data_IF_199738470311
#
_entry.id   IF_199738470311
#
_cell.length_a   1.000
_cell.length_b   1.000
_cell.length_c   1.000
_cell.angle_alpha   90.00
_cell.angle_beta   90.00
_cell.angle_gamma   90.00
#
_symmetry.space_group_name_H-M   'P 1'
#
loop_
_entity.id
_entity.type
_entity.pdbx_description
1 polymer ?
#
# COMPACT_ATOMS: atom_id res chain seq x y z
N UNK A 1 27.30 12.02 -2.19
CA UNK A 1 25.78 13.09 -1.54
C UNK A 1 25.56 14.03 -2.44
N UNK A 2 24.09 14.01 -2.08
CA UNK A 2 23.66 14.92 -2.76
C UNK A 2 23.30 15.94 -1.70
N UNK A 3 23.16 17.49 -2.54
CA UNK A 3 22.29 18.24 -1.98
C UNK A 3 21.01 19.02 -2.54
N UNK A 4 19.54 18.96 -1.80
CA UNK A 4 18.61 19.22 -2.46
C UNK A 4 18.15 20.43 -1.81
N UNK A 5 18.51 21.83 -2.01
CA UNK A 5 17.68 23.04 -1.26
C UNK A 5 16.34 23.31 -2.17
N UNK A 6 15.20 23.83 -1.42
CA UNK A 6 13.86 24.41 -1.82
C UNK A 6 13.44 25.47 -1.09
N UNK A 7 12.69 26.12 -2.07
CA UNK A 7 12.46 27.62 -1.72
C UNK A 7 11.27 27.42 -0.47
N UNK A 8 10.44 26.09 -0.62
CA UNK A 8 9.01 26.04 0.82
C UNK A 8 9.70 24.41 0.73
N UNK A 9 8.84 24.21 1.90
CA UNK A 9 8.92 22.49 2.61
C UNK A 9 8.21 22.00 2.03
N UNK A 10 7.10 22.39 1.04
CA UNK A 10 6.05 21.55 0.45
C UNK A 10 6.31 20.78 -0.90
N UNK A 11 7.41 20.98 -1.40
CA UNK A 11 7.66 20.68 -2.50
C UNK A 11 8.72 19.62 -2.14
N UNK A 12 9.74 19.75 -1.02
CA UNK A 12 11.23 18.91 -0.27
C UNK A 12 10.65 17.24 -0.60
N UNK A 13 9.14 16.81 -0.35
CA UNK A 13 9.28 16.12 0.12
C UNK A 13 9.49 14.99 -2.05
N UNK A 14 8.80 15.60 -2.41
CA UNK A 14 8.45 15.16 -4.12
C UNK A 14 10.09 14.90 -5.06
N UNK A 15 10.44 16.18 -4.56
CA UNK A 15 12.29 16.15 -5.23
C UNK A 15 12.69 15.39 -4.23
N UNK A 16 13.21 14.99 -2.92
CA UNK A 16 13.65 13.87 -2.62
C UNK A 16 13.43 12.48 -2.99
N UNK A 17 11.97 12.38 -3.06
CA UNK A 17 12.03 10.72 -3.67
C UNK A 17 12.05 10.54 -4.74
N UNK A 18 11.82 11.49 -5.68
CA UNK A 18 12.56 11.43 -7.11
C UNK A 18 14.14 11.13 -7.11
N UNK A 19 14.68 11.96 -6.61
CA UNK A 19 16.28 12.19 -6.22
C UNK A 19 16.59 10.71 -5.90
N UNK A 20 16.10 10.20 -4.95
CA UNK A 20 16.12 9.12 -4.11
C UNK A 20 15.93 7.72 -4.59
N UNK A 21 15.01 7.58 -5.74
CA UNK A 21 14.99 6.91 -6.95
C UNK A 21 16.19 6.75 -8.11
N UNK A 22 16.24 7.74 -8.19
CA UNK A 22 17.74 7.89 -9.20
C UNK A 22 18.96 7.33 -8.59
N UNK A 23 19.45 8.14 -7.45
CA UNK A 23 20.25 7.66 -6.52
C UNK A 23 19.82 6.77 -5.41
N UNK A 24 19.79 5.30 -5.40
CA UNK A 24 19.54 4.60 -4.22
C UNK A 24 20.42 4.63 -2.85
N UNK A 25 21.62 5.10 -3.50
CA UNK A 25 22.68 4.55 -2.62
C UNK A 25 23.50 5.66 -2.04
N UNK A 26 22.87 7.15 -2.16
CA UNK A 26 23.89 8.35 -2.12
C UNK A 26 22.72 8.74 -1.21
N UNK A 27 23.74 9.46 -0.43
CA UNK A 27 23.28 10.46 0.84
C UNK A 27 22.55 11.70 0.47
N UNK A 28 21.24 11.96 0.48
CA UNK A 28 20.49 13.43 0.05
C UNK A 28 20.26 13.83 1.67
N UNK A 29 21.15 15.16 1.03
CA UNK A 29 20.91 16.01 2.14
C UNK A 29 20.02 17.49 1.77
N UNK A 30 19.04 17.90 3.00
CA UNK A 30 17.73 18.50 1.98
C UNK A 30 18.27 19.70 3.38
N UNK A 31 17.75 20.64 2.31
CA UNK A 31 17.80 22.24 3.35
C UNK A 31 16.45 23.08 2.29
N UNK A 32 15.68 23.96 3.42
CA UNK A 32 14.43 24.81 3.15
C UNK A 32 15.24 25.67 3.01
N UNK A 33 15.23 27.08 1.90
CA UNK A 33 16.27 28.02 2.22
C UNK A 33 14.96 29.04 1.38
N UNK A 34 14.03 29.87 2.31
CA UNK A 34 12.97 31.09 1.51
C UNK A 34 13.82 31.89 0.73
N UNK A 35 15.00 32.39 1.14
CA UNK A 35 15.85 33.35 0.60
C UNK A 35 16.22 32.96 -0.56
N UNK A 36 16.47 31.63 -1.01
CA UNK A 36 16.63 31.20 -2.30
C UNK A 36 16.37 32.18 -3.81
N UNK A 37 16.26 32.28 -4.62
CA UNK A 37 15.63 32.69 -5.50
C UNK A 37 15.57 31.77 -6.49
N UNK A 38 15.86 30.41 -6.60
CA UNK A 38 15.30 29.36 -7.20
C UNK A 38 14.18 28.65 -6.41
N UNK A 39 13.72 27.95 -7.25
CA UNK A 39 11.97 26.91 -5.89
C UNK A 39 12.83 25.82 -6.06
N UNK A 40 13.51 25.07 -6.72
CA UNK A 40 14.52 24.08 -6.20
C UNK A 40 15.86 23.68 -6.51
N UNK A 41 16.80 23.68 -6.02
CA UNK A 41 18.31 23.53 -6.82
C UNK A 41 18.39 22.17 -5.74
N UNK A 42 19.48 21.37 -7.06
CA UNK A 42 19.89 20.34 -6.75
C UNK A 42 21.36 19.97 -7.30
N UNK A 43 22.44 19.78 -6.21
CA UNK A 43 23.49 20.12 -6.88
C UNK A 43 24.00 17.94 -6.79
N UNK A 44 24.71 17.49 -8.07
CA UNK A 44 24.60 16.22 -8.18
C UNK A 44 26.00 15.69 -7.92
N UNK A 45 26.24 14.57 -7.43
CA UNK A 45 28.13 13.59 -7.40
C UNK A 45 28.75 14.30 -9.07
N UNK A 46 29.97 14.98 -9.09
CA UNK A 46 30.54 15.31 -10.47
C UNK A 46 30.31 16.95 -10.76
N UNK A 47 29.65 17.59 -9.78
CA UNK A 47 29.38 19.06 -10.26
C UNK A 47 28.31 19.13 -11.33
N UNK A 48 27.56 18.45 -11.78
CA UNK A 48 25.92 18.93 -12.05
C UNK A 48 25.17 19.62 -10.97
N UNK A 49 24.89 20.26 -11.75
CA UNK A 49 23.46 21.09 -10.92
C UNK A 49 22.02 21.50 -11.59
N UNK A 50 20.91 21.34 -11.28
CA UNK A 50 20.35 21.74 -11.53
C UNK A 50 19.67 22.94 -10.68
N UNK A 51 19.08 24.24 -11.09
CA UNK A 51 18.25 25.29 -10.35
C UNK A 51 17.06 25.06 -11.42
N UNK A 52 15.61 25.73 -10.92
CA UNK A 52 14.56 26.38 -11.36
C UNK A 52 13.82 26.99 -10.74
N UNK A 53 13.51 28.49 -11.24
CA UNK A 53 12.40 29.87 -10.53
C UNK A 53 11.13 29.08 -11.04
N UNK A 54 10.30 30.09 -10.18
CA UNK A 54 8.78 29.24 -9.39
C UNK A 54 8.08 30.12 -11.24
N UNK A 55 8.47 30.87 -11.38
CA UNK A 55 7.77 31.43 -13.01
C UNK A 55 8.69 30.53 -14.14
N UNK A 56 9.74 30.12 -13.87
CA UNK A 56 9.78 28.94 -15.12
C UNK A 56 9.06 27.75 -15.12
N UNK A 57 8.89 26.71 -13.80
CA UNK A 57 7.58 26.35 -13.64
C UNK A 57 6.13 26.06 -13.89
N UNK A 58 5.98 27.35 -13.61
CA UNK A 58 4.93 28.11 -14.45
C UNK A 58 4.56 28.11 -15.26
N UNK A 59 5.54 28.60 -16.24
CA UNK A 59 5.40 28.73 -17.55
C UNK A 59 5.20 27.32 -18.61
N UNK A 60 5.45 26.32 -17.71
CA UNK A 60 5.82 24.84 -18.20
C UNK A 60 4.56 24.67 -17.74
N UNK A 61 3.86 25.27 -16.91
CA UNK A 61 2.62 24.39 -15.87
C UNK A 61 1.63 24.57 -17.31
N UNK A 62 1.51 25.88 -18.12
CA UNK A 62 0.71 26.45 -19.01
C UNK A 62 -0.15 27.63 -18.22
N UNK A 63 -1.49 27.70 -18.70
CA UNK A 63 -2.47 28.49 -18.21
C UNK A 63 -2.97 28.37 -16.95
N UNK A 64 -2.19 28.67 -15.93
CA UNK A 64 -3.22 28.53 -14.73
C UNK A 64 -3.90 29.47 -14.18
N UNK A 65 -4.51 30.36 -15.38
CA UNK A 65 -5.50 31.29 -14.67
C UNK A 65 -7.00 30.51 -14.63
N UNK A 66 -7.18 29.66 -15.16
CA UNK A 66 -8.14 28.80 -15.26
C UNK A 66 -8.43 28.04 -14.60
N UNK A 67 -7.40 27.62 -13.57
CA UNK A 67 -8.01 26.98 -12.08
C UNK A 67 -8.61 27.56 -11.43
N UNK A 68 -9.59 26.96 -10.47
CA UNK A 68 -10.42 27.73 -9.81
C UNK A 68 -10.08 27.66 -8.12
N UNK A 69 -9.12 26.89 -7.97
CA UNK A 69 -8.57 27.30 -6.32
C UNK A 69 -6.84 27.09 -6.78
N UNK A 70 -6.42 27.76 -5.46
CA UNK A 70 -5.17 27.85 -5.49
C UNK A 70 -4.54 26.14 -5.44
N UNK A 71 -5.14 25.25 -4.71
CA UNK A 71 -5.14 24.28 -4.36
C UNK A 71 -4.16 23.33 -5.86
N UNK A 72 -5.29 23.48 -6.76
CA UNK A 72 -5.12 22.77 -8.18
C UNK A 72 -4.22 23.45 -8.95
N UNK A 73 -3.84 24.73 -8.64
CA UNK A 73 -2.42 25.52 -9.05
C UNK A 73 -1.40 24.87 -8.30
N UNK A 74 -0.96 24.72 -7.11
CA UNK A 74 -0.46 24.12 -6.55
C UNK A 74 -0.06 22.81 -6.86
N UNK A 75 -0.92 21.89 -7.13
CA UNK A 75 -0.68 20.52 -7.90
C UNK A 75 -0.36 20.19 -9.25
N UNK A 76 -0.80 21.42 -9.92
CA UNK A 76 -0.34 21.59 -11.40
C UNK A 76 1.71 21.95 -11.21
N UNK A 77 2.41 23.10 -10.45
CA UNK A 77 3.13 23.33 -10.01
C UNK A 77 3.87 22.13 -9.69
N UNK A 78 3.45 21.69 -8.86
CA UNK A 78 4.44 20.39 -8.33
C UNK A 78 4.44 19.47 -9.39
N UNK A 79 3.18 19.06 -10.18
CA UNK A 79 3.52 18.03 -11.06
C UNK A 79 4.72 18.28 -12.11
N UNK A 80 4.76 19.80 -13.00
CA UNK A 80 5.41 19.84 -14.01
C UNK A 80 6.87 20.36 -13.13
N UNK A 81 6.99 20.57 -12.10
CA UNK A 81 8.34 20.44 -11.34
C UNK A 81 9.29 19.07 -11.23
N UNK A 82 8.39 18.03 -11.24
CA UNK A 82 8.69 16.69 -10.65
C UNK A 82 9.07 16.59 -12.12
N UNK A 83 8.52 16.90 -13.35
CA UNK A 83 8.40 16.48 -14.87
C UNK A 83 9.75 17.00 -15.08
N UNK A 84 9.61 18.30 -14.94
CA UNK A 84 11.25 19.27 -15.38
C UNK A 84 12.45 18.31 -14.51
N UNK A 85 12.52 18.00 -13.33
CA UNK A 85 13.08 17.18 -12.78
C UNK A 85 13.71 16.13 -13.22
N UNK A 86 12.29 15.30 -13.08
CA UNK A 86 12.82 13.73 -14.14
C UNK A 86 13.67 13.48 -15.44
N UNK A 87 13.09 14.60 -16.33
CA UNK A 87 13.62 14.94 -17.50
C UNK A 87 15.61 14.94 -17.17
N UNK A 88 15.81 16.24 -16.13
CA UNK A 88 17.14 16.29 -15.86
C UNK A 88 17.69 15.06 -15.95
N UNK A 89 17.63 14.26 -14.48
CA UNK A 89 17.67 13.48 -13.86
C UNK A 89 17.85 12.11 -15.07
N UNK A 90 17.12 11.64 -16.08
CA UNK A 90 17.42 11.03 -16.63
C UNK A 90 17.82 11.03 -17.71
N UNK A 91 18.82 12.63 -18.22
CA UNK A 91 20.03 13.06 -18.98
C UNK A 91 20.90 12.88 -18.12
N UNK A 92 21.01 13.06 -16.98
CA UNK A 92 22.44 12.91 -15.95
C UNK A 92 23.06 11.64 -15.81
N UNK A 93 21.92 10.82 -15.51
CA UNK A 93 21.87 8.99 -15.27
C UNK A 93 21.71 8.07 -16.41
N UNK A 94 21.03 8.72 -17.54
CA UNK A 94 20.94 7.85 -18.81
C UNK A 94 20.25 6.76 -18.32
N UNK A 95 19.33 6.65 -16.93
CA UNK A 95 18.86 5.83 -16.81
C UNK A 95 16.85 6.18 -16.43
N UNK A 96 16.54 5.58 -17.05
CA UNK A 96 14.55 5.20 -16.69
C UNK A 96 14.32 4.33 -16.09
N UNK A 97 13.06 5.56 -14.76
CA UNK A 97 12.39 4.68 -13.80
C UNK A 97 11.53 4.21 -14.56
N UNK A 98 10.89 2.94 -14.23
CA UNK A 98 10.02 2.12 -14.99
C UNK A 98 8.68 2.25 -14.46
N UNK A 99 8.61 3.24 -13.13
CA UNK A 99 7.26 3.89 -12.69
C UNK A 99 7.54 5.73 -12.43
N UNK A 100 8.55 6.08 -13.39
CA UNK A 100 8.91 7.09 -14.01
C UNK A 100 8.87 8.01 -12.67
N UNK A 101 7.69 9.18 -11.98
CA UNK A 101 7.46 10.34 -11.46
C UNK A 101 6.43 9.46 -10.44
N UNK A 102 5.85 8.56 -10.38
CA UNK A 102 5.32 7.98 -9.16
C UNK A 102 5.87 7.31 -8.18
N UNK A 103 6.59 8.01 -7.60
CA UNK A 103 7.17 7.89 -5.99
C UNK A 103 6.09 8.12 -5.07
N UNK A 104 6.39 6.98 -3.73
CA UNK A 104 5.46 7.05 -2.86
C UNK A 104 3.96 6.84 -2.91
N UNK A 105 3.36 6.64 -3.83
CA UNK A 105 1.82 6.42 -4.37
C UNK A 105 1.61 4.86 -4.98
N UNK A 106 0.18 4.69 -4.45
CA UNK A 106 -0.26 3.52 -5.04
C UNK A 106 -0.77 3.25 -6.25
N UNK A 107 0.16 3.26 -7.55
CA UNK A 107 0.02 2.71 -9.47
C UNK A 107 -1.67 2.55 -9.67
N UNK A 108 -1.89 1.43 -8.92
CA UNK A 108 -3.25 1.22 -9.47
C UNK A 108 -4.24 1.57 -8.94
N UNK A 109 -4.56 2.49 -7.79
CA UNK A 109 -5.02 3.16 -7.49
C UNK A 109 -5.40 4.31 -8.22
N UNK A 110 -4.46 5.06 -8.57
CA UNK A 110 -4.47 5.70 -9.92
C UNK A 110 -4.97 5.10 -11.23
N UNK A 111 -4.68 4.46 -11.55
CA UNK A 111 -5.12 3.44 -12.40
C UNK A 111 -6.81 3.31 -12.71
N UNK A 112 -7.23 2.97 -11.70
CA UNK A 112 -8.89 2.97 -10.78
C UNK A 112 -8.99 4.40 -11.23
N UNK A 113 -9.11 5.33 -10.88
CA UNK A 113 -9.05 6.40 -11.00
C UNK A 113 -9.47 7.18 -12.27
N UNK A 114 -8.42 6.78 -12.86
CA UNK A 114 -8.23 7.14 -14.67
C UNK A 114 -9.39 6.27 -15.25
N UNK A 115 -9.45 5.48 -14.97
CA UNK A 115 -9.88 4.53 -15.68
C UNK A 115 -11.87 4.84 -15.47
N UNK A 116 -12.08 5.19 -14.15
CA UNK A 116 -13.36 5.82 -13.77
C UNK A 116 -13.75 6.95 -14.67
N UNK A 117 -12.76 7.85 -14.95
CA UNK A 117 -13.10 9.01 -15.89
C UNK A 117 -13.69 8.77 -17.58
N UNK A 118 -13.18 6.92 -17.63
CA UNK A 118 -13.69 6.84 -18.93
C UNK A 118 -14.51 5.65 -19.13
N UNK A 119 -15.68 6.16 -18.05
CA UNK A 119 -16.62 4.71 -17.73
C UNK A 119 -17.54 4.68 -18.80
N UNK A 120 -17.80 5.54 -19.65
CA UNK A 120 -18.96 6.03 -20.97
C UNK A 120 -18.30 5.17 -21.96
N UNK A 121 -16.69 5.04 -22.27
CA UNK A 121 -16.36 4.01 -23.24
C UNK A 121 -15.65 2.40 -23.29
N UNK A 122 -15.54 1.66 -24.11
CA UNK A 122 -15.15 0.37 -24.11
C UNK A 122 -13.82 0.03 -22.74
N UNK A 123 -14.14 -0.95 -22.16
CA UNK A 123 -13.25 -1.61 -21.52
C UNK A 123 -11.34 -1.63 -21.85
N UNK A 124 -11.80 -1.94 -23.33
CA UNK A 124 -10.05 -1.88 -24.21
C UNK A 124 -9.95 -0.35 -24.09
N UNK A 125 -10.92 0.66 -24.62
CA UNK A 125 -10.35 1.85 -25.00
C UNK A 125 -9.95 2.77 -23.59
N UNK A 126 -10.81 2.92 -22.86
CA UNK A 126 -10.31 3.22 -21.49
C UNK A 126 -9.02 2.56 -20.55
N UNK A 127 -8.63 1.71 -20.90
CA UNK A 127 -7.40 0.90 -20.66
C UNK A 127 -6.15 1.75 -21.59
N UNK A 128 -6.65 1.70 -22.75
CA UNK A 128 -5.54 2.39 -23.90
C UNK A 128 -5.07 3.76 -23.59
N UNK A 129 -5.91 4.64 -23.22
CA UNK A 129 -5.97 6.12 -22.51
C UNK A 129 -5.52 6.33 -21.72
N UNK A 130 -5.92 5.09 -20.38
CA UNK A 130 -4.97 5.27 -19.32
C UNK A 130 -3.77 5.24 -19.28
N UNK A 131 -3.51 3.82 -20.21
CA UNK A 131 -2.18 3.53 -20.37
C UNK A 131 -1.51 4.86 -20.81
N UNK A 132 -1.72 5.27 -21.74
CA UNK A 132 -1.49 6.62 -22.28
C UNK A 132 -1.12 7.76 -21.39
N UNK A 133 -1.93 7.99 -20.81
CA UNK A 133 -2.06 8.98 -19.50
C UNK A 133 -0.54 8.61 -19.13
N UNK A 134 -0.52 7.61 -18.20
CA UNK A 134 0.39 7.21 -17.79
C UNK A 134 1.60 7.23 -18.46
N UNK A 135 1.96 7.19 -19.61
CA UNK A 135 3.19 7.58 -20.27
C UNK A 135 3.44 9.14 -20.63
N UNK A 136 2.44 9.54 -20.77
CA UNK A 136 2.66 10.91 -21.38
C UNK A 136 2.53 11.72 -19.76
N UNK A 137 1.85 11.77 -18.59
CA UNK A 137 2.19 12.43 -17.73
C UNK A 137 3.08 12.14 -16.39
N UNK A 138 3.47 11.05 -16.50
CA UNK A 138 4.24 10.51 -15.26
C UNK A 138 5.50 9.59 -15.95
N UNK A 139 5.48 9.54 -17.09
CA UNK A 139 6.62 9.30 -17.86
C UNK A 139 6.70 7.38 -17.50
N UNK A 140 5.89 6.66 -17.12
CA UNK A 140 5.59 5.57 -16.88
C UNK A 140 6.00 4.39 -17.83
N UNK A 141 6.57 3.64 -17.57
CA UNK A 141 6.77 2.43 -18.97
C UNK A 141 5.90 1.92 -19.11
N UNK A 142 5.57 1.31 -20.37
CA UNK A 142 4.19 1.24 -20.69
C UNK A 142 3.95 -0.62 -20.22
N UNK A 143 5.34 -1.17 -19.92
CA UNK A 143 4.87 -2.39 -19.13
C UNK A 143 3.91 -2.47 -17.71
N UNK A 144 4.58 -1.32 -16.88
CA UNK A 144 4.25 -0.99 -16.13
C UNK A 144 2.59 -0.20 -15.96
N UNK A 145 2.64 0.61 -16.75
CA UNK A 145 1.11 0.96 -16.90
C UNK A 145 0.31 -0.06 -17.71
N UNK A 146 0.53 -1.24 -18.37
CA UNK A 146 -0.11 -1.52 -18.81
C UNK A 146 -0.58 -3.01 -17.51
N UNK A 147 0.44 -2.73 -17.23
CA UNK A 147 0.49 -3.63 -15.45
C UNK A 147 -0.73 -3.20 -14.75
N UNK A 148 -0.23 -1.97 -14.47
CA UNK A 148 -1.35 -1.14 -13.25
C UNK A 148 -2.41 -1.10 -13.38
N UNK A 149 -3.21 -1.20 -14.51
CA UNK A 149 -4.98 -1.10 -15.32
C UNK A 149 -5.09 -2.21 -15.14
N UNK A 150 -4.11 -3.62 -15.59
CA UNK A 150 -4.60 -4.93 -15.59
C UNK A 150 -4.85 -5.36 -14.22
N UNK A 151 -4.36 -4.69 -13.42
CA UNK A 151 -5.05 -5.24 -11.80
C UNK A 151 -6.11 -4.22 -11.22
N UNK A 152 -6.25 -2.93 -11.87
CA UNK A 152 -7.01 -2.40 -11.73
C UNK A 152 -8.35 -2.87 -11.83
N UNK A 153 -8.27 -2.86 -13.31
CA UNK A 153 -9.70 -3.59 -14.04
C UNK A 153 -10.08 -4.43 -12.84
N UNK A 154 -8.97 -5.88 -12.68
CA UNK A 154 -9.95 -6.67 -11.84
C UNK A 154 -9.95 -6.13 -10.20
N UNK A 155 -9.07 -5.84 -9.91
CA UNK A 155 -10.01 -5.01 -8.90
C UNK A 155 -11.42 -4.50 -8.63
N UNK A 156 -11.63 -3.71 -9.98
CA UNK A 156 -13.09 -3.12 -9.77
C UNK A 156 -14.26 -4.21 -10.38
N UNK A 157 -13.53 -5.52 -10.71
CA UNK A 157 -14.23 -6.53 -10.98
C UNK A 157 -15.20 -6.84 -9.34
N UNK A 158 -13.80 -7.34 -8.57
CA UNK A 158 -13.77 -7.58 -7.32
C UNK A 158 -14.49 -6.71 -6.59
N UNK A 159 -14.43 -5.60 -6.31
CA UNK A 159 -14.53 -4.33 -5.57
C UNK A 159 -16.09 -4.27 -6.27
N UNK A 160 -16.24 -4.73 -7.20
CA UNK A 160 -18.38 -4.27 -7.72
C UNK A 160 -19.13 -5.69 -7.16
N UNK A 161 -18.61 -6.86 -6.15
CA UNK A 161 -18.74 -7.32 -5.49
C UNK A 161 -19.77 -7.45 -3.79
N UNK A 162 -18.69 -5.80 -3.56
CA UNK A 162 -19.23 -5.67 -1.83
C UNK A 162 -20.15 -4.16 -1.88
N UNK A 163 -20.51 -4.87 -0.69
CA UNK A 163 -21.84 -4.02 -0.53
C UNK A 163 -21.82 -2.66 0.68
N UNK A 164 -21.41 -1.86 -0.26
CA UNK A 164 -20.25 -0.52 -0.36
C UNK A 164 -21.46 0.03 1.12
N UNK A 165 -23.10 -0.26 0.95
CA UNK A 165 -23.82 0.70 1.50
C UNK A 165 -24.15 -0.23 3.12
N UNK A 166 -24.47 -1.69 3.02
CA UNK A 166 -24.94 -2.03 4.21
C UNK A 166 -23.64 -3.27 4.48
N UNK A 167 -22.36 -3.65 4.45
CA UNK A 167 -21.58 -4.55 3.97
C UNK A 167 -20.40 -3.72 4.93
N UNK A 168 -19.45 -4.48 5.49
CA UNK A 168 -18.64 -4.12 6.20
C UNK A 168 -17.36 -5.40 5.87
N UNK A 169 -16.21 -5.28 6.27
CA UNK A 169 -14.82 -6.42 6.14
C UNK A 169 -14.82 -6.05 8.01
N UNK A 170 -14.83 -7.09 8.61
CA UNK A 170 -14.33 -7.54 9.89
C UNK A 170 -12.41 -8.35 9.93
N UNK A 171 -11.65 -7.72 10.86
CA UNK A 171 -10.78 -7.74 10.82
C UNK A 171 -10.37 -8.29 12.31
N UNK A 172 -10.18 -9.50 12.28
CA UNK A 172 -9.68 -9.85 13.71
C UNK A 172 -8.25 -10.20 14.29
N UNK A 173 -7.86 -9.27 14.88
CA UNK A 173 -5.88 -9.49 15.00
C UNK A 173 -5.73 -10.47 16.16
N UNK A 174 -4.82 -11.29 15.61
CA UNK A 174 -4.10 -12.21 16.79
C UNK A 174 -2.26 -11.51 16.89
N UNK A 175 -2.16 -10.77 18.16
CA UNK A 175 -0.85 -10.25 18.45
C UNK A 175 0.57 -10.68 18.36
N UNK A 176 0.23 -12.66 18.37
CA UNK A 176 1.53 -13.24 19.10
C UNK A 176 1.88 -14.18 17.70
N UNK A 177 3.47 -14.29 18.36
CA UNK A 177 3.71 -14.96 16.97
C UNK A 177 4.83 -16.06 17.58
N UNK A 178 5.13 -17.13 17.39
CA UNK A 178 6.25 -18.18 17.99
C UNK A 178 7.43 -17.42 18.14
N UNK A 179 8.00 -16.72 17.43
CA UNK A 179 9.27 -15.70 17.54
C UNK A 179 8.82 -14.37 17.34
N UNK A 180 9.63 -13.61 17.32
CA UNK A 180 9.88 -11.46 16.15
C UNK A 180 10.73 -12.35 15.33
N UNK A 181 10.37 -11.84 13.99
CA UNK A 181 11.61 -12.05 13.23
C UNK A 181 12.02 -11.11 13.37
N UNK A 182 13.75 -11.09 12.74
CA UNK A 182 14.41 -9.76 12.47
C UNK A 182 14.23 -8.82 12.10
N UNK A 183 13.52 -8.46 10.75
CA UNK A 183 13.06 -7.98 9.53
C UNK A 183 11.71 -7.28 10.39
N UNK A 184 10.43 -7.57 11.02
CA UNK A 184 9.59 -7.88 11.52
C UNK A 184 9.48 -6.06 11.88
N UNK A 185 8.18 -5.70 11.36
CA UNK A 185 7.71 -3.95 11.81
C UNK A 185 6.51 -3.68 12.33
N UNK A 186 5.79 -5.09 12.26
CA UNK A 186 4.41 -5.21 13.10
C UNK A 186 4.21 -5.27 14.21
N UNK A 187 3.48 -4.68 15.39
CA UNK A 187 3.18 -5.04 16.72
C UNK A 187 2.86 -6.50 16.87
N UNK A 188 3.84 -7.25 17.01
CA UNK A 188 4.03 -8.88 17.71
C UNK A 188 4.44 -9.27 18.41
N UNK A 189 4.16 -10.21 19.66
CA UNK A 189 4.72 -10.53 20.51
C UNK A 189 5.11 -11.87 20.59
N UNK A 190 6.04 -12.47 21.03
CA UNK A 190 6.75 -13.86 21.38
C UNK A 190 6.02 -14.66 22.13
N UNK A 191 4.96 -15.52 21.89
CA UNK A 191 3.87 -16.09 22.79
C UNK A 191 4.52 -16.62 23.63
N UNK A 192 5.74 -17.26 23.58
CA UNK A 192 6.56 -17.57 24.74
C UNK A 192 6.52 -16.61 26.20
N UNK A 193 6.54 -15.16 25.91
CA UNK A 193 6.48 -14.56 26.86
C UNK A 193 5.30 -13.92 27.20
N UNK A 194 4.12 -14.66 26.92
CA UNK A 194 2.70 -13.97 26.49
C UNK A 194 1.67 -14.93 27.29
N UNK A 195 2.33 -16.48 27.26
CA UNK A 195 1.93 -17.83 27.64
C UNK A 195 0.42 -17.79 28.67
N UNK A 196 1.30 -16.66 29.75
CA UNK A 196 -0.18 -16.89 30.85
C UNK A 196 -1.32 -15.66 30.68
N UNK A 197 -0.99 -15.09 29.27
CA UNK A 197 -2.23 -13.97 28.85
C UNK A 197 -3.00 -14.34 28.03
N UNK A 198 -2.24 -15.49 27.17
CA UNK A 198 -2.85 -15.59 25.52
C UNK A 198 -4.66 -15.79 25.97
N UNK A 199 -5.13 -16.94 27.26
CA UNK A 199 -6.49 -16.83 27.77
C UNK A 199 -7.27 -16.12 27.87
N UNK A 200 -6.56 -15.08 28.68
CA UNK A 200 -7.26 -13.67 29.19
C UNK A 200 -7.76 -13.01 27.63
N UNK A 201 -6.50 -12.75 27.08
CA UNK A 201 -6.70 -11.91 25.94
C UNK A 201 -7.31 -12.60 24.47
N UNK A 202 -7.63 -14.07 24.51
CA UNK A 202 -8.71 -14.73 23.88
C UNK A 202 -10.18 -14.42 24.17
N UNK A 203 -10.22 -14.52 26.19
CA UNK A 203 -11.81 -14.35 26.61
C UNK A 203 -11.95 -12.72 26.27
N UNK A 204 -11.24 -11.82 26.40
CA UNK A 204 -11.47 -10.25 25.55
C UNK A 204 -11.90 -10.09 24.39
N UNK A 205 -11.37 -10.70 23.30
CA UNK A 205 -11.51 -11.04 21.73
C UNK A 205 -12.86 -11.46 21.51
N UNK A 206 -13.09 -12.71 22.20
CA UNK A 206 -14.24 -13.20 22.53
C UNK A 206 -15.62 -12.45 22.63
N UNK A 207 -14.91 -11.91 23.71
CA UNK A 207 -16.30 -10.60 23.95
C UNK A 207 -16.77 -9.69 23.08
N UNK A 208 -15.21 -9.11 23.40
CA UNK A 208 -15.55 -8.30 21.49
C UNK A 208 -16.53 -8.42 20.18
N UNK A 209 -15.90 -9.69 19.80
CA UNK A 209 -16.47 -10.42 18.49
C UNK A 209 -18.35 -10.17 18.84
N UNK A 210 -18.34 -10.76 19.72
CA UNK A 210 -19.89 -10.81 20.51
C UNK A 210 -20.31 -9.51 20.43
N UNK A 211 -19.85 -8.68 20.88
CA UNK A 211 -20.52 -7.02 20.90
C UNK A 211 -20.33 -6.83 19.95
N UNK A 212 -19.36 -6.75 19.10
CA UNK A 212 -19.55 -6.04 17.24
C UNK A 212 -20.85 -7.21 17.03
N UNK A 213 -20.93 -8.49 16.83
CA UNK A 213 -22.02 -8.70 15.96
C UNK A 213 -23.43 -8.48 16.44
N UNK A 214 -23.58 -8.04 17.69
CA UNK A 214 -24.78 -6.81 18.47
C UNK A 214 -24.74 -5.85 17.67
N UNK A 215 -23.81 -4.76 17.60
CA UNK A 215 -23.69 -3.32 16.81
C UNK A 215 -23.83 -3.35 15.30
N UNK A 216 -23.86 -4.89 15.15
CA UNK A 216 -24.09 -4.62 13.81
C UNK A 216 -25.42 -5.60 12.94
N UNK A 217 -26.48 -5.50 13.58
CA UNK A 217 -27.28 -6.45 13.15
C UNK A 217 -28.10 -5.72 12.27
N UNK A 218 -28.30 -6.24 11.24
CA UNK A 218 -28.63 -5.60 9.37
C UNK A 218 -27.48 -5.40 8.73
N UNK A 219 -26.14 -5.83 9.38
CA UNK A 219 -25.13 -5.40 8.65
C UNK A 219 -24.59 -6.76 8.45
N UNK A 220 -23.95 -6.96 7.50
CA UNK A 220 -22.87 -8.35 7.05
C UNK A 220 -21.84 -7.79 6.37
N UNK A 221 -20.56 -9.15 6.84
CA UNK A 221 -19.44 -8.67 6.62
C UNK A 221 -19.17 -9.33 5.33
N UNK A 222 -18.76 -8.97 4.07
CA UNK A 222 -18.40 -8.83 3.13
C UNK A 222 -17.08 -10.00 3.17
N UNK A 223 -16.22 -9.68 4.29
CA UNK A 223 -14.86 -10.37 4.29
C UNK A 223 -14.94 -10.24 5.65
N UNK A 224 -13.68 -11.60 5.85
CA UNK A 224 -13.24 -11.63 7.20
C UNK A 224 -11.90 -11.69 7.23
N UNK A 225 -11.34 -11.46 7.96
CA UNK A 225 -9.53 -11.69 8.00
C UNK A 225 -9.10 -11.94 9.24
N UNK A 226 -8.77 -13.07 9.67
CA UNK A 226 -8.04 -13.50 10.83
C UNK A 226 -6.49 -13.10 10.98
N UNK A 227 -5.83 -11.73 11.44
CA UNK A 227 -4.52 -12.17 10.87
C UNK A 227 -3.88 -11.33 12.45
N UNK A 228 -2.53 -10.42 11.56
CA UNK A 228 -1.82 -9.58 12.89
C UNK A 228 -0.23 -10.67 12.74
N UNK A 229 -0.03 -10.64 14.16
CA UNK A 229 1.42 -11.81 14.36
C UNK A 229 0.93 -12.95 13.65
N UNK A 230 0.58 -14.04 14.30
CA UNK A 230 0.59 -14.99 13.26
C UNK A 230 -0.80 -16.11 14.10
N UNK A 231 -1.63 -15.69 13.99
CA UNK A 231 -3.35 -16.39 14.21
C UNK A 231 -2.66 -17.83 14.51
N UNK A 232 -2.13 -18.99 13.23
CA UNK A 232 -1.56 -20.17 13.66
C UNK A 232 -0.87 -20.44 14.90
N UNK A 233 -0.23 -19.73 15.88
CA UNK A 233 0.13 -19.48 17.28
C UNK A 233 -0.80 -19.87 18.13
N UNK A 234 -2.06 -19.74 18.02
CA UNK A 234 -2.95 -20.55 19.09
C UNK A 234 -3.44 -21.97 18.86
N UNK A 235 -3.45 -22.23 19.47
CA UNK A 235 -3.60 -23.83 20.31
C UNK A 235 -5.16 -23.94 19.34
N UNK A 236 -5.41 -25.16 18.32
CA UNK A 236 -6.16 -25.95 18.00
C UNK A 236 -7.82 -25.45 18.66
N UNK A 237 -7.71 -25.94 19.98
CA UNK A 237 -8.87 -25.70 20.88
C UNK A 237 -9.36 -23.75 20.80
N UNK A 238 -8.26 -22.88 21.34
CA UNK A 238 -8.26 -21.81 20.90
C UNK A 238 -8.78 -21.54 20.31
N UNK A 239 -8.17 -21.59 18.72
CA UNK A 239 -8.50 -21.49 17.04
C UNK A 239 -10.23 -21.84 16.63
N UNK A 240 -10.32 -23.45 17.07
CA UNK A 240 -11.98 -23.44 17.46
C UNK A 240 -13.04 -22.85 18.12
N UNK A 241 -12.72 -22.31 19.40
CA UNK A 241 -13.05 -20.99 20.01
C UNK A 241 -13.51 -20.06 19.29
N UNK A 242 -12.69 -19.80 18.67
CA UNK A 242 -12.46 -18.05 17.80
C UNK A 242 -13.41 -18.45 16.68
N UNK A 243 -12.86 -19.35 15.63
CA UNK A 243 -13.80 -19.28 14.93
C UNK A 243 -15.26 -19.71 15.05
N UNK A 244 -15.70 -20.53 15.93
CA UNK A 244 -17.41 -20.35 16.18
C UNK A 244 -17.94 -19.47 16.69
N UNK A 245 -17.13 -18.62 17.53
CA UNK A 245 -17.49 -17.24 18.12
C UNK A 245 -17.78 -16.71 16.89
N UNK A 246 -17.75 -16.07 15.91
CA UNK A 246 -17.51 -15.70 14.30
C UNK A 246 -18.52 -16.48 13.72
N UNK A 247 -18.50 -17.64 13.46
CA UNK A 247 -19.56 -18.23 13.44
C UNK A 247 -20.64 -17.84 13.39
N UNK A 248 -21.07 -17.49 15.14
CA UNK A 248 -22.09 -17.88 15.65
C UNK A 248 -22.65 -15.97 15.52
N UNK A 249 -22.00 -15.34 15.33
CA UNK A 249 -22.15 -14.04 15.57
C UNK A 249 -22.37 -13.18 14.67
N UNK A 250 -21.89 -13.86 13.22
CA UNK A 250 -21.97 -12.77 12.19
C UNK A 250 -22.61 -13.94 10.93
N UNK A 251 -23.65 -13.44 10.38
CA UNK A 251 -23.87 -14.12 9.21
C UNK A 251 -22.79 -14.00 7.65
N UNK A 252 -22.41 -15.39 7.53
CA UNK A 252 -21.21 -15.50 7.10
C UNK A 252 -21.75 -16.17 5.85
N UNK A 253 -22.64 -15.83 4.97
CA UNK A 253 -23.66 -17.05 3.99
C UNK A 253 -22.98 -16.02 2.41
N UNK A 254 -22.89 -14.23 2.78
CA UNK A 254 -22.48 -13.92 1.39
C UNK A 254 -21.08 -13.36 1.50
N UNK A 255 -20.19 -13.79 2.15
CA UNK A 255 -19.08 -13.64 3.02
C UNK A 255 -18.11 -14.13 1.24
N UNK A 256 -17.29 -12.84 0.61
CA UNK A 256 -16.70 -13.07 -0.72
C UNK A 256 -15.12 -13.93 -0.33
N UNK A 257 -14.71 -13.69 0.92
CA UNK A 257 -13.70 -13.92 1.38
C UNK A 257 -13.37 -14.34 3.07
N UNK A 258 -13.15 -15.32 3.40
CA UNK A 258 -13.06 -15.85 4.71
C UNK A 258 -11.36 -16.36 5.19
N UNK A 259 -10.11 -15.18 5.24
CA UNK A 259 -9.34 -15.64 5.49
C UNK A 259 -8.51 -15.84 6.77
N UNK A 260 -7.96 -17.32 7.01
CA UNK A 260 -6.76 -16.96 8.25
C UNK A 260 -5.17 -16.97 7.82
N UNK A 261 -4.92 -16.26 8.08
CA UNK A 261 -3.20 -15.86 8.35
C UNK A 261 -2.39 -18.11 8.79
N UNK A 262 -1.84 -18.18 8.45
CA UNK A 262 -0.99 -18.90 8.66
C UNK A 262 0.69 -18.97 8.67
N UNK A 263 0.61 -17.20 8.87
CA UNK A 263 1.71 -16.88 8.12
C UNK A 263 3.57 -17.38 8.41
N UNK A 264 3.45 -18.39 9.25
CA UNK A 264 4.57 -18.78 10.26
C UNK A 264 4.50 -20.73 9.77
N UNK A 265 5.19 -21.14 9.19
CA UNK A 265 5.05 -22.92 8.51
C UNK A 265 5.12 -23.46 9.69
N UNK A 266 6.01 -23.18 10.90
CA UNK A 266 6.39 -23.64 12.26
C UNK A 266 5.52 -23.30 13.13
N UNK A 267 3.99 -22.55 12.84
CA UNK A 267 3.00 -22.99 14.00
C UNK A 267 1.53 -23.58 13.37
N UNK A 268 1.82 -24.08 12.23
CA UNK A 268 0.91 -24.68 11.66
C UNK A 268 1.02 -26.49 12.04
N UNK A 269 -0.62 -27.59 12.19
CA UNK A 269 -0.17 -28.53 12.90
C UNK A 269 -1.27 -29.21 11.91
N UNK A 270 -1.86 -30.38 11.77
CA UNK A 270 -2.91 -31.19 10.96
C UNK A 270 -4.00 -30.99 12.05
N UNK A 271 -4.03 -30.63 13.07
CA UNK A 271 -4.75 -30.93 14.32
C UNK A 271 -5.81 -28.81 13.96
N UNK A 272 -4.62 -28.43 13.87
CA UNK A 272 -5.35 -27.03 13.35
C UNK A 272 -5.99 -26.31 12.03
N UNK A 273 -5.02 -27.12 11.01
CA UNK A 273 -5.76 -27.16 9.73
C UNK A 273 -7.00 -28.12 9.87
N UNK A 274 -7.26 -28.91 10.38
CA UNK A 274 -8.62 -29.97 10.86
C UNK A 274 -9.42 -28.69 11.47
N UNK A 275 -9.23 -28.24 12.59
CA UNK A 275 -10.11 -27.00 12.84
C UNK A 275 -10.60 -26.04 12.45
N UNK A 276 -10.00 -25.60 11.19
CA UNK A 276 -10.35 -24.42 10.44
C UNK A 276 -10.95 -24.73 9.39
N UNK A 277 -10.62 -26.17 8.74
CA UNK A 277 -11.94 -26.74 7.90
C UNK A 277 -13.10 -27.23 8.50
N UNK A 278 -13.38 -27.34 9.49
CA UNK A 278 -15.10 -27.30 9.72
C UNK A 278 -15.75 -26.25 9.72
N UNK A 279 -15.37 -24.91 9.74
CA UNK A 279 -15.67 -23.51 9.33
C UNK A 279 -15.75 -23.01 7.63
N UNK A 280 -16.56 -22.46 7.69
CA UNK A 280 -16.47 -21.50 6.63
C UNK A 280 -15.45 -20.66 5.58
N UNK A 281 -14.07 -21.21 6.71
CA UNK A 281 -13.09 -20.88 6.25
C UNK A 281 -12.68 -20.83 4.64
N UNK A 282 -12.57 -19.65 3.60
CA UNK A 282 -12.22 -19.89 2.29
C UNK A 282 -11.08 -19.77 1.44
N UNK A 283 -9.90 -19.63 2.38
CA UNK A 283 -8.17 -19.16 2.34
C UNK A 283 -7.73 -19.24 3.15
N UNK A 284 -5.91 -19.99 3.17
CA UNK A 284 -5.36 -19.63 4.35
C UNK A 284 -4.43 -19.23 3.63
N UNK A 285 -3.51 -18.28 4.03
CA UNK A 285 -1.92 -17.86 3.73
C UNK A 285 -0.84 -18.31 4.18
N UNK A 286 -0.20 -18.83 3.55
CA UNK A 286 0.91 -19.31 3.80
C UNK A 286 2.36 -18.42 3.28
N UNK A 287 3.23 -18.20 4.33
CA UNK A 287 4.32 -17.34 3.72
C UNK A 287 5.52 -18.26 3.84
N UNK A 288 5.99 -18.64 2.76
CA UNK A 288 7.56 -19.14 3.18
C UNK A 288 8.68 -18.68 3.60
N UNK A 289 8.37 -17.03 4.02
CA UNK A 289 9.54 -16.54 4.22
C UNK A 289 10.58 -15.79 3.58
N UNK A 290 10.83 -17.04 3.09
CA UNK A 290 12.40 -17.10 1.87
C UNK A 290 12.54 -18.35 1.43
N UNK A 291 13.12 -18.92 0.22
CA UNK A 291 13.24 -19.89 -0.23
C UNK A 291 15.02 -20.50 0.03
N UNK A 292 15.35 -19.36 0.54
CA UNK A 292 16.96 -19.89 1.09
C UNK A 292 16.95 -20.28 2.19
N UNK A 293 17.99 -21.36 2.73
CA UNK A 293 17.63 -22.06 3.92
C UNK A 293 18.89 -21.61 4.60
N UNK A 294 19.82 -20.90 4.49
CA UNK A 294 20.11 -20.38 5.62
C UNK A 294 20.00 -19.02 5.58
N UNK A 295 18.87 -18.07 5.02
CA UNK A 295 18.07 -16.71 5.40
C UNK A 295 17.02 -17.15 6.95
N UNK A 296 16.48 -18.85 6.52
CA UNK A 296 15.67 -18.84 7.66
C UNK A 296 16.31 -19.42 9.20
N UNK A 297 17.68 -19.89 9.13
CA UNK A 297 17.91 -19.49 10.69
C UNK A 297 18.68 -18.39 11.13
N UNK A 298 18.39 -17.01 10.51
CA UNK A 298 18.25 -15.95 10.86
C UNK A 298 17.15 -15.24 10.87
N UNK A 299 16.09 -15.85 10.54
CA UNK A 299 14.66 -15.19 10.81
C UNK A 299 14.28 -16.13 11.54
#
# INVERSE_FOLDING_TARGET
>A
MIKVSSKKNKYTYNVYHLVKAFFPNEEIIQNVDEKQESLVALNLPGGSCFSIALEEVEAAAGDLSEMETEEAKEQAIKKELTRLLYRYLEQQTRTTLAWGTLTGVRPTKLAMTKLEQYESMTEAEAVRRTVGAFRDEFFVSEEKAQLACEIAVREKKLLSKLDYKDGFSLYVGIPFCPSVCSYCSFSSSPIAEWKDKVESYLFALLKEIRAIGKMSEGHRPDSVYIGGGTPTTLEAEQMDRLLKTITENFDLSNVLEFTVEAGRPDSITEEKLAVIRKYPVTRISINPQTMQQLSLIHI
#
